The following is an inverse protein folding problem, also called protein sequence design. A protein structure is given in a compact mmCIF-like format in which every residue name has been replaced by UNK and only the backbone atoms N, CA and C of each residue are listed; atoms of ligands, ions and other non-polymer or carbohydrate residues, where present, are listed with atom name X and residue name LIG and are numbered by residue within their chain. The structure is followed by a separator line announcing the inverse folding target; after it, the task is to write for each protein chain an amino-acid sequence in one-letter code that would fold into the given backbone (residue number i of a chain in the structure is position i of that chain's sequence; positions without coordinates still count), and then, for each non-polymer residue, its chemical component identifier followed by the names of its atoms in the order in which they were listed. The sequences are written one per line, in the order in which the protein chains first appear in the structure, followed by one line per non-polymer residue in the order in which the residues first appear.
data_IF_131535285672
#
_entry.id   IF_131535285672
#
_cell.length_a   1.000
_cell.length_b   1.000
_cell.length_c   1.000
_cell.angle_alpha   90.00
_cell.angle_beta   90.00
_cell.angle_gamma   90.00
#
_symmetry.space_group_name_H-M   'P 1'
#
loop_
_entity.id
_entity.type
_entity.pdbx_description
1 polymer ?
#
# COMPACT_ATOMS: atom_id res chain seq x y z
N UNK A 1 25.06 3.12 1.86
CA UNK A 1 24.52 4.00 2.70
C UNK A 1 23.37 3.13 3.55
N UNK A 2 23.05 3.44 4.68
CA UNK A 2 21.68 3.57 5.24
C UNK A 2 20.60 4.23 5.06
N UNK A 3 19.19 3.49 4.84
CA UNK A 3 18.48 4.07 4.41
C UNK A 3 17.64 4.66 5.98
N UNK A 4 16.76 5.75 6.27
CA UNK A 4 16.62 5.79 7.08
C UNK A 4 15.26 4.75 7.38
N UNK A 5 15.83 4.47 8.80
CA UNK A 5 14.66 3.41 9.31
C UNK A 5 13.39 3.73 10.09
N UNK A 6 11.76 3.65 9.78
CA UNK A 6 10.79 4.66 10.88
C UNK A 6 10.43 3.05 11.72
N UNK A 7 11.45 2.99 12.47
CA UNK A 7 9.89 2.64 13.95
C UNK A 7 9.44 3.05 14.66
N UNK A 8 8.25 1.78 14.75
CA UNK A 8 7.09 2.16 15.22
C UNK A 8 6.81 0.86 16.45
N UNK A 9 6.67 1.78 18.02
CA UNK A 9 6.72 1.15 18.89
C UNK A 9 5.55 0.12 19.00
N UNK A 10 5.24 -1.30 18.83
CA UNK A 10 4.08 -2.08 19.10
C UNK A 10 3.99 -3.17 17.78
N UNK A 11 4.68 -2.33 16.86
CA UNK A 11 4.16 -2.83 15.83
C UNK A 11 5.70 -4.04 15.24
N UNK A 12 5.52 -5.28 15.10
CA UNK A 12 6.23 -6.49 14.93
C UNK A 12 5.47 -6.66 13.92
N UNK A 13 6.57 -7.95 13.50
CA UNK A 13 6.78 -8.97 11.95
C UNK A 13 5.77 -10.34 12.28
N UNK A 14 4.53 -9.98 12.92
CA UNK A 14 3.70 -11.26 13.45
C UNK A 14 2.48 -11.08 11.99
N UNK A 15 2.54 -12.57 11.81
CA UNK A 15 1.71 -12.51 10.33
C UNK A 15 0.46 -12.67 11.42
N UNK A 16 -0.46 -11.91 10.18
CA UNK A 16 -0.74 -11.39 8.74
C UNK A 16 0.21 -9.88 9.21
N UNK A 17 0.98 -9.42 8.82
CA UNK A 17 1.58 -7.90 9.21
C UNK A 17 0.46 -6.73 7.85
N UNK A 18 -0.61 -6.77 9.04
CA UNK A 18 -1.26 -5.73 8.73
C UNK A 18 -1.32 -4.44 9.40
N UNK A 19 -1.00 -4.96 10.98
CA UNK A 19 -0.84 -3.65 11.18
C UNK A 19 0.29 -2.96 11.22
N UNK A 20 1.44 -3.60 10.66
CA UNK A 20 2.59 -3.06 10.09
C UNK A 20 2.33 -2.14 8.84
N UNK A 21 1.62 -2.80 8.19
CA UNK A 21 1.04 -1.97 6.30
C UNK A 21 0.30 -0.80 7.09
N UNK A 22 -0.53 -0.56 7.75
CA UNK A 22 -1.03 0.42 7.40
C UNK A 22 -0.50 1.49 8.13
N UNK A 23 0.04 1.00 9.61
CA UNK A 23 1.24 2.02 10.35
C UNK A 23 2.09 2.59 9.18
N UNK A 24 2.06 1.69 8.35
CA UNK A 24 3.47 2.43 7.36
C UNK A 24 2.54 3.26 6.48
N UNK A 25 1.22 2.75 6.10
CA UNK A 25 0.61 4.32 4.90
C UNK A 25 0.01 5.23 5.96
N UNK A 26 0.08 5.14 7.16
CA UNK A 26 -0.55 6.03 7.98
C UNK A 26 0.98 7.47 8.15
N UNK A 27 1.78 6.74 8.37
CA UNK A 27 2.89 7.86 7.84
C UNK A 27 3.15 8.09 7.07
N UNK A 28 3.19 7.51 5.93
CA UNK A 28 3.37 8.60 4.72
C UNK A 28 2.06 9.64 4.48
N UNK A 29 0.81 9.51 5.24
CA UNK A 29 -0.15 10.30 4.77
C UNK A 29 0.24 11.33 5.87
N UNK A 30 0.84 11.27 7.10
CA UNK A 30 1.04 12.33 8.15
C UNK A 30 1.93 13.31 7.52
N UNK A 31 3.00 12.70 6.95
CA UNK A 31 4.15 13.55 6.51
C UNK A 31 4.63 13.75 5.41
N UNK A 32 4.35 12.98 4.53
CA UNK A 32 4.62 12.97 3.10
C UNK A 32 3.54 13.29 1.89
N UNK A 33 1.90 13.29 2.57
CA UNK A 33 0.68 13.68 1.67
C UNK A 33 0.65 14.49 0.92
N UNK A 34 1.16 15.13 1.18
CA UNK A 34 1.32 16.94 0.49
C UNK A 34 2.82 16.99 -0.16
N UNK A 35 3.71 16.20 -0.10
CA UNK A 35 5.08 16.58 -0.35
C UNK A 35 5.24 15.89 -2.65
N UNK A 36 4.35 14.44 -1.98
CA UNK A 36 4.59 13.44 -3.02
C UNK A 36 2.69 13.27 -3.92
N UNK A 37 3.11 12.82 -4.69
CA UNK A 37 1.93 12.42 -5.84
C UNK A 37 1.77 10.86 -6.12
N UNK A 38 2.69 10.31 -6.00
CA UNK A 38 3.10 8.80 -5.59
C UNK A 38 3.65 8.14 -4.42
N UNK A 39 2.93 6.94 -3.97
CA UNK A 39 3.48 6.48 -2.68
C UNK A 39 3.16 5.02 -2.78
N UNK A 40 4.62 4.15 -2.72
CA UNK A 40 4.86 2.50 -3.33
C UNK A 40 5.29 1.80 -1.78
N UNK A 41 4.36 0.92 -2.10
CA UNK A 41 4.66 -0.37 -0.66
C UNK A 41 5.78 -1.24 -1.24
N UNK A 42 6.53 -1.84 -0.99
CA UNK A 42 6.84 -3.18 -1.61
C UNK A 42 7.59 -3.76 -0.10
N UNK A 43 8.40 -5.20 -0.81
CA UNK A 43 9.17 -6.25 -0.16
C UNK A 43 10.48 -5.22 -0.52
N UNK A 44 11.43 -6.18 0.92
CA UNK A 44 13.09 -5.92 0.56
C UNK A 44 13.96 -6.28 -0.64
N UNK A 45 13.58 -7.77 -0.92
CA UNK A 45 13.69 -8.10 -2.13
C UNK A 45 13.50 -8.04 -3.56
N UNK A 46 12.76 -7.04 -3.93
CA UNK A 46 12.06 -6.06 -4.41
C UNK A 46 13.03 -5.52 -5.77
N UNK A 47 13.04 -5.65 -7.28
CA UNK A 47 14.07 -4.81 -7.68
C UNK A 47 12.85 -3.08 -8.43
N UNK A 48 13.20 -2.58 -8.58
CA UNK A 48 12.51 -1.25 -9.16
C UNK A 48 13.20 -0.72 -10.21
N UNK A 49 12.35 -0.73 -11.84
CA UNK A 49 12.61 -0.47 -12.44
C UNK A 49 12.36 1.50 -12.84
N UNK A 50 13.16 1.95 -11.73
CA UNK A 50 12.41 3.99 -11.51
C UNK A 50 12.59 4.42 -13.14
N UNK A 51 13.42 4.32 -13.79
CA UNK A 51 13.55 4.65 -15.56
C UNK A 51 11.86 4.31 -16.13
N UNK A 52 11.52 2.86 -15.94
CA UNK A 52 10.17 2.71 -16.51
C UNK A 52 8.68 3.37 -15.70
N UNK A 53 8.91 3.42 -14.81
CA UNK A 53 7.67 3.29 -13.65
C UNK A 53 7.86 4.98 -13.68
N UNK A 54 8.62 5.74 -13.70
CA UNK A 54 8.29 7.20 -13.91
C UNK A 54 7.74 7.47 -15.18
N UNK A 55 7.94 7.27 -16.31
CA UNK A 55 7.12 7.05 -17.71
C UNK A 55 5.77 6.93 -17.40
N UNK A 56 5.82 5.59 -17.13
CA UNK A 56 4.39 5.36 -16.56
C UNK A 56 3.50 5.66 -15.72
N UNK A 57 3.95 6.11 -15.00
CA UNK A 57 3.45 7.08 -13.51
C UNK A 57 2.81 8.59 -14.14
N UNK A 58 3.71 9.25 -14.95
CA UNK A 58 3.32 10.14 -15.98
C UNK A 58 2.33 10.27 -16.93
N UNK A 59 1.72 8.98 -17.28
CA UNK A 59 0.92 8.78 -18.30
C UNK A 59 -0.25 8.66 -17.40
N UNK A 60 -0.34 8.63 -16.47
CA UNK A 60 -1.71 8.46 -15.29
C UNK A 60 -2.21 9.85 -14.89
N UNK A 61 -3.66 10.00 -14.89
CA UNK A 61 -3.79 11.39 -14.19
C UNK A 61 -3.68 11.07 -12.41
N UNK A 62 -2.88 11.48 -11.61
CA UNK A 62 -2.68 11.04 -10.01
C UNK A 62 -3.70 11.89 -9.40
N UNK A 63 -4.31 13.07 -10.10
CA UNK A 63 -5.69 13.73 -9.61
C UNK A 63 -7.17 12.59 -8.61
N UNK A 64 -6.55 11.17 -9.51
CA UNK A 64 -8.08 10.27 -9.36
C UNK A 64 -7.33 9.38 -8.29
N UNK A 65 -8.17 8.81 -7.72
CA UNK A 65 -7.53 7.88 -6.53
C UNK A 65 -7.19 6.22 -7.79
N UNK A 66 -5.97 6.43 -7.63
CA UNK A 66 -5.33 4.96 -8.05
C UNK A 66 -4.45 3.92 -7.25
N UNK A 67 -4.47 3.03 -7.81
CA UNK A 67 -4.13 1.25 -6.56
C UNK A 67 -4.19 0.75 -7.85
N UNK A 68 -2.06 0.66 -7.83
CA UNK A 68 -1.97 -0.47 -8.81
C UNK A 68 -1.13 -0.82 -8.54
N UNK A 69 -1.06 -2.71 -9.09
CA UNK A 69 -0.51 -3.44 -8.70
C UNK A 69 -0.83 -4.80 -9.56
N UNK A 70 0.17 -5.56 -9.24
CA UNK A 70 -0.33 -7.02 -9.77
C UNK A 70 -1.57 -7.47 -8.95
N UNK A 71 -2.52 -7.64 -10.12
CA UNK A 71 -3.74 -8.10 -9.85
C UNK A 71 -3.69 -9.49 -8.89
N UNK A 72 -4.73 -9.89 -8.02
CA UNK A 72 -4.29 -11.67 -7.72
C UNK A 72 -5.93 -11.66 -6.94
N UNK A 73 -6.00 -13.40 -6.12
CA UNK A 73 -6.75 -13.88 -5.93
C UNK A 73 -6.59 -14.25 -4.49
N UNK A 74 -5.58 -14.17 -4.07
CA UNK A 74 -5.19 -14.37 -2.58
C UNK A 74 -5.10 -16.23 -2.96
N UNK A 75 -4.59 -16.84 -1.87
CA UNK A 75 -4.61 -18.21 -1.56
C UNK A 75 -6.25 -18.77 -0.79
N UNK A 76 -6.85 -19.52 -1.31
CA UNK A 76 -8.12 -20.19 -0.99
C UNK A 76 -8.19 -20.70 0.55
N UNK A 77 -7.12 -20.57 1.57
CA UNK A 77 -7.15 -20.77 2.87
C UNK A 77 -7.43 -19.39 3.48
N UNK A 78 -6.91 -17.69 2.61
CA UNK A 78 -6.93 -16.69 3.45
C UNK A 78 -8.68 -15.90 2.85
N UNK A 79 -9.02 -16.36 1.73
CA UNK A 79 -10.58 -16.27 1.81
C UNK A 79 -11.53 -16.46 2.63
N UNK A 80 -11.97 -15.40 2.99
CA UNK A 80 -13.47 -15.01 4.30
C UNK A 80 -12.27 -14.19 5.85
N UNK A 81 -10.70 -13.87 5.75
CA UNK A 81 -10.47 -12.76 6.55
C UNK A 81 -10.21 -12.04 5.91
N UNK A 82 -10.69 -11.30 4.97
CA UNK A 82 -9.92 -10.13 4.17
C UNK A 82 -11.49 -9.32 3.64
N UNK A 83 -12.18 -9.54 4.22
CA UNK A 83 -13.84 -8.86 3.55
C UNK A 83 -14.16 -8.34 2.09
N UNK A 84 -12.99 -9.24 1.22
CA UNK A 84 -13.26 -9.15 -0.05
C UNK A 84 -14.37 -9.83 -0.78
N UNK A 85 -15.22 -9.15 -1.61
CA UNK A 85 -16.34 -10.27 -2.41
C UNK A 85 -15.47 -11.10 -3.10
N UNK A 86 -16.22 -12.10 -3.24
CA UNK A 86 -15.83 -13.40 -3.90
C UNK A 86 -15.38 -13.14 -5.31
N UNK A 87 -15.34 -12.17 -6.34
CA UNK A 87 -14.92 -11.61 -7.11
C UNK A 87 -14.04 -10.48 -6.92
N UNK A 88 -13.54 -9.73 -5.81
CA UNK A 88 -12.68 -8.84 -5.75
C UNK A 88 -11.33 -9.23 -6.58
N UNK A 89 -10.93 -8.49 -7.33
CA UNK A 89 -8.87 -8.62 -7.32
C UNK A 89 -8.75 -7.36 -6.15
N UNK A 90 -7.39 -7.85 -5.77
CA UNK A 90 -6.66 -6.80 -4.79
C UNK A 90 -5.20 -7.36 -5.47
N UNK A 91 -4.46 -5.68 -5.10
CA UNK A 91 -2.97 -5.87 -5.64
C UNK A 91 -1.97 -6.45 -4.55
N UNK A 92 -1.67 -7.58 -5.20
CA UNK A 92 -0.37 -8.81 -4.18
C UNK A 92 0.58 -7.98 -3.64
N UNK A 93 0.72 -8.01 -2.30
CA UNK A 93 1.81 -7.28 -1.80
C UNK A 93 3.14 -7.68 -2.53
N UNK A 94 3.53 -8.69 -2.46
CA UNK A 94 5.25 -9.13 -2.56
C UNK A 94 5.71 -8.57 -4.41
N UNK A 95 5.01 -8.40 -5.36
CA UNK A 95 5.76 -7.37 -6.46
C UNK A 95 5.40 -5.95 -6.36
N UNK A 96 4.47 -5.43 -5.12
CA UNK A 96 4.45 -4.15 -4.81
C UNK A 96 3.38 -3.34 -5.22
N UNK A 97 2.91 -2.43 -4.29
CA UNK A 97 1.50 -1.65 -4.32
C UNK A 97 2.23 -0.22 -4.71
N UNK A 98 1.56 0.35 -5.70
CA UNK A 98 1.57 1.71 -5.93
C UNK A 98 0.33 2.46 -5.61
N UNK A 99 0.07 3.82 -5.19
CA UNK A 99 -0.84 4.62 -4.45
C UNK A 99 -0.59 6.17 -5.20
N UNK A 100 -1.70 6.24 -6.08
CA UNK A 100 -1.60 7.96 -5.74
C UNK A 100 -2.03 8.47 -4.63
N UNK A 101 -1.59 9.84 -4.45
CA UNK A 101 -2.19 10.77 -3.02
C UNK A 101 -3.46 10.94 -2.86
N UNK A 102 -4.30 10.57 -3.55
CA UNK A 102 -5.77 11.31 -4.23
C UNK A 102 -6.41 9.81 -3.16
N UNK A 103 -5.54 8.48 -3.51
CA UNK A 103 -6.29 7.41 -2.65
C UNK A 103 -5.97 7.10 -1.18
N UNK A 104 -4.35 7.80 -0.69
CA UNK A 104 -4.51 7.52 0.48
C UNK A 104 -5.15 8.60 1.29
N UNK A 105 -5.02 9.95 0.48
CA UNK A 105 -6.04 10.83 1.06
C UNK A 105 -7.47 10.57 1.66
N UNK A 106 -8.04 9.69 0.75
CA UNK A 106 -9.47 8.80 0.89
C UNK A 106 -9.42 8.00 1.90
N UNK A 107 -8.47 7.11 1.64
CA UNK A 107 -8.37 6.82 2.70
C UNK A 107 -7.84 7.65 4.42
N UNK A 108 -7.14 8.29 4.30
CA UNK A 108 -6.54 9.33 5.22
C UNK A 108 -7.97 9.72 6.25
N UNK A 109 -9.00 10.19 5.28
CA UNK A 109 -10.12 10.95 5.89
C UNK A 109 -11.26 10.15 6.82
N UNK A 110 -11.32 8.68 6.64
CA UNK A 110 -11.76 7.58 7.58
C UNK A 110 -11.19 6.70 8.49
N UNK A 111 -10.25 6.74 8.85
CA UNK A 111 -9.09 6.35 9.68
C UNK A 111 -9.35 6.25 10.98
N UNK A 112 -10.64 7.21 11.49
CA UNK A 112 -11.15 7.25 12.72
C UNK A 112 -11.82 7.00 13.29
N UNK A 113 -12.44 5.45 12.15
CA UNK A 113 -13.19 4.91 12.40
C UNK A 113 -13.84 3.32 11.17
N UNK A 114 -12.92 3.02 10.62
CA UNK A 114 -13.24 1.58 10.14
C UNK A 114 -11.48 1.18 10.20
N UNK A 115 -11.09 -0.06 10.61
CA UNK A 115 -10.29 -1.06 10.80
C UNK A 115 -10.40 -1.76 9.33
N UNK A 116 -9.77 -1.28 7.97
CA UNK A 116 -10.15 -2.55 7.05
C UNK A 116 -9.01 -3.34 6.92
N UNK A 117 -8.84 -4.74 6.66
CA UNK A 117 -7.94 -5.27 6.77
C UNK A 117 -7.12 -5.92 5.22
N UNK A 118 -5.70 -5.71 5.40
CA UNK A 118 -4.86 -5.98 3.90
C UNK A 118 -3.76 -6.77 4.77
N UNK A 119 -3.50 -7.63 4.91
CA UNK A 119 -2.12 -8.36 4.55
C UNK A 119 -0.38 -8.07 4.25
N UNK A 120 0.20 -8.48 4.72
CA UNK A 120 1.16 -8.97 3.67
C UNK A 120 1.86 -10.35 4.57
#
# INVERSE_FOLDING_TARGET
ENLPLVARRGVDDRYPPQKKSFMMLHYMYEHYIDRFEWFARADDDVFVRTDKLEQFLRSIDSSKPQFIGQAGRGNSEEFGLLSLEFDENFCMGGPGVIMSRETLRRGGDDWNGKVFWVVT
#
